data_IF_018153995454
#
_entry.id   IF_018153995454
#
_cell.length_a   1.000
_cell.length_b   1.000
_cell.length_c   1.000
_cell.angle_alpha   90.00
_cell.angle_beta   90.00
_cell.angle_gamma   90.00
#
_symmetry.space_group_name_H-M   'P 1'
#
loop_
_entity.id
_entity.type
_entity.pdbx_description
1 polymer ?
#
# COMPACT_ATOMS: atom_id res chain seq x y z
N UNK A 1 37.37 26.50 -42.76
CA UNK A 1 39.08 25.76 -42.23
C UNK A 1 38.63 26.24 -40.72
N UNK A 2 38.69 25.27 -40.01
CA UNK A 2 38.97 24.67 -38.29
C UNK A 2 39.36 26.54 -37.95
N UNK A 3 39.27 26.32 -36.52
CA UNK A 3 38.87 25.79 -35.28
C UNK A 3 38.18 26.41 -34.14
N UNK A 4 38.00 26.51 -32.91
CA UNK A 4 37.27 25.62 -31.82
C UNK A 4 36.57 26.50 -30.87
N UNK A 5 36.20 25.72 -30.15
CA UNK A 5 35.71 26.61 -28.48
C UNK A 5 34.75 25.83 -28.26
N UNK A 6 34.64 24.84 -26.96
CA UNK A 6 33.74 24.59 -25.52
C UNK A 6 33.04 25.47 -25.70
N UNK A 7 32.09 24.67 -24.95
CA UNK A 7 30.98 25.72 -24.23
C UNK A 7 30.35 24.42 -23.30
N UNK A 8 30.64 24.15 -22.33
CA UNK A 8 29.44 24.07 -21.23
C UNK A 8 28.65 22.55 -21.41
N UNK A 9 29.24 21.60 -20.70
CA UNK A 9 27.97 20.80 -20.02
C UNK A 9 27.59 21.41 -18.71
N UNK A 10 26.04 21.75 -19.03
CA UNK A 10 25.81 21.48 -17.69
C UNK A 10 23.81 21.02 -18.42
N UNK A 11 23.24 20.10 -17.58
CA UNK A 11 21.69 20.52 -17.52
C UNK A 11 21.71 18.78 -16.76
N UNK A 12 21.03 18.69 -16.00
CA UNK A 12 19.83 18.33 -15.20
C UNK A 12 19.81 16.52 -15.10
N UNK A 13 20.63 16.03 -14.74
CA UNK A 13 20.20 14.48 -14.20
C UNK A 13 19.04 14.83 -12.92
N UNK A 14 18.28 15.09 -13.45
CA UNK A 14 16.71 14.49 -13.07
C UNK A 14 16.05 13.07 -12.48
N UNK A 15 16.75 12.29 -11.94
CA UNK A 15 16.51 10.73 -12.28
C UNK A 15 16.49 10.40 -10.61
N UNK A 16 15.54 9.85 -10.29
CA UNK A 16 15.12 8.80 -9.63
C UNK A 16 15.53 8.56 -7.90
N UNK A 17 14.97 10.00 -7.17
CA UNK A 17 15.15 9.97 -5.76
C UNK A 17 13.51 9.88 -5.30
N UNK A 18 12.16 10.46 -5.74
CA UNK A 18 11.16 10.81 -5.46
C UNK A 18 10.32 10.11 -4.42
N UNK A 19 10.31 8.62 -4.46
CA UNK A 19 9.92 7.44 -3.64
C UNK A 19 10.61 7.41 -2.22
N UNK A 20 11.98 7.79 -1.87
CA UNK A 20 12.53 7.52 -0.53
C UNK A 20 12.07 8.83 0.64
N UNK A 21 12.29 9.84 -0.40
CA UNK A 21 12.23 11.30 0.47
C UNK A 21 10.59 11.45 0.94
N UNK A 22 10.28 10.78 0.50
CA UNK A 22 8.48 10.74 0.83
C UNK A 22 8.08 10.12 1.52
N UNK A 23 8.96 8.70 1.94
CA UNK A 23 8.96 7.56 2.77
C UNK A 23 9.18 8.51 4.05
N UNK A 24 10.76 8.93 4.11
CA UNK A 24 11.26 9.53 4.73
C UNK A 24 10.22 10.60 5.72
N UNK A 25 10.17 11.67 5.13
CA UNK A 25 9.19 12.69 5.32
C UNK A 25 7.94 11.66 6.73
N UNK A 26 7.08 11.00 5.80
CA UNK A 26 6.10 10.33 6.12
C UNK A 26 6.82 9.70 7.44
N UNK A 27 8.11 9.06 7.29
CA UNK A 27 8.58 7.73 8.64
C UNK A 27 8.79 8.92 9.90
N UNK A 28 9.25 10.39 9.31
CA UNK A 28 9.48 11.66 10.22
C UNK A 28 7.92 11.71 11.43
N UNK A 29 6.96 12.05 10.39
CA UNK A 29 5.97 12.56 10.66
C UNK A 29 5.08 11.33 11.60
N UNK A 30 5.40 9.93 11.12
CA UNK A 30 4.42 9.17 12.08
C UNK A 30 4.97 8.27 13.30
N UNK A 31 6.35 8.65 13.55
CA UNK A 31 7.47 8.42 14.30
C UNK A 31 7.25 8.58 16.20
N UNK A 32 6.46 9.98 15.90
CA UNK A 32 5.72 10.58 16.99
C UNK A 32 4.30 10.46 17.41
N UNK A 33 3.55 10.16 16.96
CA UNK A 33 1.91 10.30 17.24
C UNK A 33 0.82 9.01 16.92
N UNK A 34 1.72 8.31 16.40
CA UNK A 34 0.32 6.76 16.38
C UNK A 34 0.63 5.56 17.01
N UNK A 35 0.92 5.33 18.05
CA UNK A 35 1.26 3.76 18.82
C UNK A 35 0.96 3.02 17.78
N UNK A 36 2.26 2.16 17.49
CA UNK A 36 1.96 0.87 16.75
C UNK A 36 2.48 0.97 15.35
N UNK A 37 2.54 2.19 14.95
CA UNK A 37 3.03 2.80 13.75
C UNK A 37 4.54 3.20 13.70
N UNK A 38 5.13 2.60 14.21
CA UNK A 38 6.57 2.77 14.73
C UNK A 38 7.62 2.45 13.45
N UNK A 39 7.90 3.73 12.55
CA UNK A 39 8.82 3.55 12.00
C UNK A 39 8.68 2.97 10.09
N UNK A 40 7.72 2.40 9.94
CA UNK A 40 7.97 0.85 9.10
C UNK A 40 6.85 0.46 8.31
N UNK A 41 6.44 1.59 7.36
CA UNK A 41 5.34 1.56 6.43
C UNK A 41 5.78 0.42 5.15
N UNK A 42 7.01 0.44 4.98
CA UNK A 42 7.40 -0.66 4.09
C UNK A 42 7.70 -2.56 5.01
N UNK A 43 7.38 -2.41 6.34
CA UNK A 43 6.52 -4.06 7.01
C UNK A 43 5.46 -3.99 7.14
N UNK A 44 4.50 -3.09 6.78
CA UNK A 44 3.07 -3.06 6.12
C UNK A 44 2.47 -4.00 5.25
N UNK A 45 2.65 -5.39 5.80
CA UNK A 45 2.24 -6.48 4.16
C UNK A 45 0.81 -6.63 5.35
N UNK A 46 0.29 -7.45 4.39
CA UNK A 46 -0.72 -8.54 4.79
C UNK A 46 -0.65 -9.99 4.61
N UNK A 47 -0.67 -10.45 5.80
CA UNK A 47 -0.35 -11.40 6.42
C UNK A 47 -1.65 -12.58 6.05
N UNK A 48 -2.22 -12.77 5.16
CA UNK A 48 -2.67 -13.67 4.83
C UNK A 48 -3.15 -12.98 3.09
N UNK A 49 -3.24 -13.81 2.15
CA UNK A 49 -4.52 -13.25 0.83
C UNK A 49 -5.65 -12.44 0.89
N UNK A 50 -6.35 -13.26 1.97
CA UNK A 50 -7.66 -12.93 1.97
C UNK A 50 -7.38 -11.65 2.95
N UNK A 51 -6.93 -11.18 3.84
CA UNK A 51 -6.76 -10.15 4.50
C UNK A 51 -6.40 -8.82 3.43
N UNK A 52 -5.15 -9.13 2.66
CA UNK A 52 -4.73 -8.44 1.70
C UNK A 52 -5.82 -8.27 0.38
N UNK A 53 -7.00 -9.06 0.21
CA UNK A 53 -8.15 -8.76 -0.73
C UNK A 53 -9.28 -8.01 0.00
N UNK A 54 -9.63 -8.09 1.08
CA UNK A 54 -10.44 -7.56 2.36
C UNK A 54 -9.87 -6.29 2.54
N UNK A 55 -8.73 -5.77 2.49
CA UNK A 55 -8.17 -3.96 2.96
C UNK A 55 -8.67 -3.61 1.46
N UNK A 56 -8.35 -3.93 0.49
CA UNK A 56 -8.06 -3.67 -0.85
C UNK A 56 -9.45 -2.98 -1.15
N UNK A 57 -10.58 -4.31 -0.55
CA UNK A 57 -12.04 -3.71 -0.49
C UNK A 57 -12.50 -2.56 -0.01
N UNK A 58 -11.85 -2.62 1.04
CA UNK A 58 -12.21 -1.11 2.11
C UNK A 58 -11.30 0.02 1.53
N UNK A 59 -10.09 0.11 0.85
CA UNK A 59 -9.52 0.84 0.29
C UNK A 59 -10.41 1.54 -1.05
N UNK A 60 -11.01 0.69 -1.57
CA UNK A 60 -11.97 1.49 -3.18
C UNK A 60 -13.08 2.02 -1.97
N UNK A 61 -13.69 1.31 -1.75
CA UNK A 61 -15.06 1.56 -0.61
C UNK A 61 -15.16 2.59 -0.47
N UNK A 62 -13.60 3.38 0.42
CA UNK A 62 -13.39 4.54 1.22
C UNK A 62 -12.34 5.76 0.03
N UNK A 63 -12.16 5.18 -1.26
CA UNK A 63 -11.55 5.91 -2.48
C UNK A 63 -10.34 6.62 -2.05
N UNK A 64 -9.80 5.89 -1.21
CA UNK A 64 -8.03 5.42 -0.97
C UNK A 64 -7.62 4.94 -1.95
N UNK A 65 -7.89 4.01 -2.88
CA UNK A 65 -7.36 3.24 -4.10
C UNK A 65 -8.46 3.87 -5.31
N UNK A 66 -7.82 4.12 -6.44
CA UNK A 66 -8.55 4.12 -7.92
C UNK A 66 -9.19 2.59 -7.88
N UNK A 67 -10.25 2.61 -8.27
CA UNK A 67 -10.99 1.09 -8.79
C UNK A 67 -10.37 0.45 -9.01
N UNK A 68 -10.33 1.14 -10.65
CA UNK A 68 -9.93 0.10 -11.76
C UNK A 68 -9.10 -1.40 -11.38
N UNK A 69 -7.72 -0.78 -11.24
CA UNK A 69 -6.91 -1.85 -10.87
C UNK A 69 -6.65 -2.31 -9.38
N UNK A 70 -7.55 -2.28 -8.29
CA UNK A 70 -7.05 -2.31 -7.07
C UNK A 70 -8.66 -3.61 -7.07
N UNK A 71 -9.83 -3.16 -8.05
CA UNK A 71 -10.37 -3.82 -8.14
C UNK A 71 -10.04 -5.55 -8.51
N UNK A 72 -9.59 -5.28 -9.93
CA UNK A 72 -8.55 -6.46 -10.29
C UNK A 72 -7.86 -7.52 -9.78
N UNK A 73 -6.78 -6.79 -8.92
CA UNK A 73 -6.17 -7.43 -7.84
C UNK A 73 -7.07 -8.12 -6.76
N UNK A 74 -7.94 -7.28 -6.50
CA UNK A 74 -8.85 -7.73 -5.30
C UNK A 74 -9.76 -9.28 -5.83
N UNK A 75 -10.35 -8.96 -6.75
CA UNK A 75 -11.15 -10.26 -7.12
C UNK A 75 -10.10 -11.70 -7.28
N UNK A 76 -8.90 -11.59 -8.37
CA UNK A 76 -7.87 -12.39 -8.32
C UNK A 76 -7.70 -13.10 -7.25
N UNK A 77 -7.42 -12.02 -6.30
CA UNK A 77 -6.64 -13.07 -4.55
C UNK A 77 -8.00 -12.81 -4.15
N UNK A 78 -9.40 -12.77 -3.81
CA UNK A 78 -10.96 -13.63 -3.87
C UNK A 78 -10.93 -15.02 -4.67
N UNK A 79 -10.43 -15.03 -5.55
CA UNK A 79 -10.17 -16.20 -6.50
C UNK A 79 -9.38 -17.31 -5.93
N UNK A 80 -8.50 -16.58 -4.90
CA UNK A 80 -7.00 -17.69 -4.89
C UNK A 80 -8.07 -18.33 -3.29
N UNK A 81 -9.14 -17.45 -2.53
CA UNK A 81 -9.12 -17.97 -1.18
C UNK A 81 -10.15 -19.04 -1.40
N UNK A 82 -10.70 -19.55 -2.63
CA UNK A 82 -11.83 -20.40 -2.97
C UNK A 82 -12.07 -20.77 -3.65
N UNK A 83 -11.95 -21.51 -4.75
CA UNK A 83 -12.44 -21.47 -6.31
C UNK A 83 -13.63 -21.01 -6.66
N UNK A 84 -13.43 -19.57 -7.58
CA UNK A 84 -14.58 -18.90 -8.26
C UNK A 84 -15.67 -18.69 -7.13
N UNK A 85 -15.54 -18.71 -5.84
CA UNK A 85 -16.34 -17.45 -5.14
C UNK A 85 -17.13 -18.53 -3.68
N UNK A 86 -16.16 -19.30 -2.96
CA UNK A 86 -16.81 -19.50 -1.82
C UNK A 86 -16.49 -19.07 -0.92
N UNK A 87 -17.54 -17.65 -0.80
CA UNK A 87 -17.63 -17.27 0.32
C UNK A 87 -16.67 -16.20 0.82
N UNK A 88 -16.00 -15.33 0.16
CA UNK A 88 -15.23 -14.92 0.79
C UNK A 88 -15.06 -14.05 2.21
N UNK A 89 -15.96 -13.80 2.76
CA UNK A 89 -16.86 -13.70 4.09
C UNK A 89 -16.36 -14.49 5.38
N UNK A 90 -16.11 -15.80 4.88
CA UNK A 90 -15.76 -17.23 5.55
C UNK A 90 -14.57 -17.08 5.88
N UNK A 91 -13.81 -16.24 5.01
CA UNK A 91 -11.96 -16.28 5.31
C UNK A 91 -11.94 -14.99 6.15
N UNK A 92 -11.25 -15.27 7.64
CA UNK A 92 -11.48 -14.43 8.80
C UNK A 92 -10.33 -13.14 8.60
N UNK A 93 -9.24 -13.47 7.27
CA UNK A 93 -8.75 -12.92 7.20
C UNK A 93 -8.67 -11.44 6.17
N UNK A 94 -10.39 -11.86 5.57
CA UNK A 94 -10.98 -11.25 4.16
C UNK A 94 -12.04 -10.58 5.42
N UNK A 95 -12.44 -10.96 6.38
CA UNK A 95 -14.04 -10.36 6.95
C UNK A 95 -13.10 -9.30 7.84
N UNK A 96 -12.01 -9.58 8.08
CA UNK A 96 -10.97 -8.45 8.75
C UNK A 96 -10.27 -6.74 8.42
N UNK A 97 -9.97 -7.43 7.41
CA UNK A 97 -9.64 -6.98 6.17
C UNK A 97 -11.00 -5.51 5.08
N UNK A 98 -12.45 -6.45 5.44
CA UNK A 98 -13.01 -5.35 4.72
C UNK A 98 -13.39 -4.26 5.77
N UNK A 99 -13.37 -4.71 7.48
CA UNK A 99 -13.29 -3.84 8.38
C UNK A 99 -12.24 -2.12 8.32
N UNK A 100 -11.06 -2.89 7.28
CA UNK A 100 -10.28 -1.79 7.52
C UNK A 100 -8.87 -2.39 8.66
N UNK A 101 -8.70 -3.94 8.73
CA UNK A 101 -8.14 -4.22 9.79
C UNK A 101 -7.33 -5.20 9.14
N UNK A 102 -5.87 -4.52 8.51
CA UNK A 102 -4.56 -4.76 8.09
C UNK A 102 -3.92 -5.51 9.07
N UNK A 103 -3.75 -7.22 8.96
CA UNK A 103 -2.96 -8.41 10.14
C UNK A 103 -2.14 -8.04 9.21
N UNK A 104 -0.78 -7.92 9.84
CA UNK A 104 0.53 -7.76 9.96
C UNK A 104 1.50 -9.20 9.53
N UNK A 105 2.42 -9.86 8.91
CA UNK A 105 2.72 -11.21 8.76
C UNK A 105 3.39 -11.36 10.35
N UNK A 106 4.09 -10.53 11.00
CA UNK A 106 4.65 -10.23 12.20
C UNK A 106 3.54 -9.85 13.50
N UNK A 107 2.07 -10.69 13.34
CA UNK A 107 1.16 -10.84 13.74
C UNK A 107 0.52 -9.29 14.78
N UNK A 108 1.19 -8.43 14.32
CA UNK A 108 0.65 -7.08 14.60
C UNK A 108 -0.52 -6.84 13.67
N UNK A 109 -1.65 -5.92 14.20
CA UNK A 109 -2.99 -5.57 13.76
C UNK A 109 -3.15 -4.21 13.88
N UNK A 110 -3.38 -3.56 12.64
CA UNK A 110 -3.35 -2.18 12.45
C UNK A 110 -4.70 -1.62 11.35
N UNK A 111 -5.39 -0.60 11.92
CA UNK A 111 -6.97 -0.06 11.96
C UNK A 111 -6.27 0.68 10.97
N UNK A 112 -7.11 0.52 9.57
CA UNK A 112 -7.04 2.00 9.21
C UNK A 112 -8.12 2.26 8.55
N UNK A 113 -9.47 1.96 9.47
CA UNK A 113 -10.77 2.57 9.52
C UNK A 113 -10.61 3.44 10.63
N UNK A 114 -9.88 3.79 11.56
CA UNK A 114 -9.73 4.85 12.50
C UNK A 114 -9.47 6.03 12.26
N UNK A 115 -10.08 6.63 13.44
CA UNK A 115 -10.19 8.26 13.07
C UNK A 115 -8.59 8.90 13.43
N UNK A 116 -7.41 8.01 13.73
CA UNK A 116 -6.15 8.35 14.43
C UNK A 116 -5.35 8.28 12.72
N UNK A 117 -6.18 8.16 11.91
CA UNK A 117 -4.80 8.09 10.52
C UNK A 117 -5.14 9.20 9.65
N UNK A 118 -4.14 9.53 9.33
CA UNK A 118 -4.36 10.74 8.42
C UNK A 118 -4.78 10.03 7.02
N UNK A 119 -5.81 10.55 6.25
CA UNK A 119 -6.14 9.69 4.93
C UNK A 119 -4.78 9.33 3.73
N UNK A 120 -4.07 10.46 3.82
CA UNK A 120 -2.70 10.34 3.12
C UNK A 120 -2.17 8.96 3.42
N UNK A 121 -1.86 8.72 4.70
CA UNK A 121 -1.08 7.47 5.31
C UNK A 121 -1.94 6.36 4.72
N UNK A 122 -3.60 6.13 5.03
CA UNK A 122 -4.14 5.20 4.79
C UNK A 122 -3.99 4.87 3.10
N UNK A 123 -3.72 6.22 2.62
CA UNK A 123 -3.63 5.98 0.96
C UNK A 123 -2.37 4.88 0.71
N UNK A 124 -1.49 5.58 1.58
CA UNK A 124 0.01 4.67 1.00
C UNK A 124 0.18 3.67 1.10
N UNK A 125 -0.45 3.14 2.68
CA UNK A 125 -1.17 1.79 2.86
C UNK A 125 -1.94 0.84 2.34
N UNK A 126 -2.91 1.61 1.88
CA UNK A 126 -3.89 0.77 0.51
C UNK A 126 -2.91 0.71 -1.00
N UNK A 127 -2.05 1.65 -0.77
CA UNK A 127 -1.42 1.67 -2.39
C UNK A 127 0.04 0.16 -1.81
N UNK A 128 0.19 0.51 -0.79
CA UNK A 128 1.65 -0.51 -0.77
C UNK A 128 0.48 -2.07 -0.21
N UNK A 129 -0.30 -2.58 -0.26
CA UNK A 129 -1.35 -3.88 -0.18
C UNK A 129 -1.73 -3.87 -1.47
N UNK A 130 -2.36 -2.83 -2.52
CA UNK A 130 -2.16 -3.27 -3.93
C UNK A 130 -0.90 -3.85 -4.66
N UNK A 131 0.10 -3.20 -4.40
CA UNK A 131 1.48 -3.43 -4.87
C UNK A 131 2.15 -4.55 -4.51
N UNK A 132 1.80 -5.15 -3.46
CA UNK A 132 2.16 -6.64 -2.59
C UNK A 132 0.88 -7.55 -2.94
N UNK A 133 -0.66 -7.35 -3.16
CA UNK A 133 -1.39 -8.30 -3.90
C UNK A 133 -0.82 -8.31 -5.83
N UNK A 134 -0.74 -7.76 -6.15
CA UNK A 134 0.05 -7.97 -7.60
C UNK A 134 1.23 -8.87 -7.76
N UNK A 135 1.90 -8.93 -6.29
CA UNK A 135 2.93 -10.13 -6.66
C UNK A 135 2.78 -11.33 -5.88
N UNK A 136 1.42 -11.14 -5.52
CA UNK A 136 0.87 -12.87 -5.00
C UNK A 136 0.02 -13.28 -5.86
N UNK A 137 -0.28 -12.55 -6.99
CA UNK A 137 -1.06 -13.31 -8.15
C UNK A 137 0.13 -14.15 -8.89
#
# INVERSE_FOLDING_TARGET
>A
MKHPLLYAAALLAMTAGAQAQLLDSVKGQLGSSTPGLGGNLSSLSAGSTGNAAGVLEFCIKNNYLAGGEAAAVKDKLVGKLGGNAAKPESDPGYASGVQGILKGKDGKSMDLSGSGLKQEITKKACDQILQQGKSLL
#
